data_IF_246612058304
#
_entry.id   IF_246612058304
#
_cell.length_a   1.000
_cell.length_b   1.000
_cell.length_c   1.000
_cell.angle_alpha   90.00
_cell.angle_beta   90.00
_cell.angle_gamma   90.00
#
_symmetry.space_group_name_H-M   'P 1'
#
loop_
_entity.id
_entity.type
_entity.pdbx_description
1 polymer ?
#
# COMPACT_ATOMS: atom_id res chain seq x y z
N UNK A 1 -61.36 26.79 80.74
CA UNK A 1 -59.91 25.07 80.01
C UNK A 1 -59.44 25.92 78.81
N UNK A 2 -58.11 26.02 78.98
CA UNK A 2 -57.21 26.39 77.58
C UNK A 2 -56.85 25.15 77.54
N UNK A 3 -56.13 24.30 76.31
CA UNK A 3 -55.04 23.36 76.37
C UNK A 3 -53.76 23.90 76.52
N UNK A 4 -52.52 23.22 76.96
CA UNK A 4 -50.98 23.64 76.66
C UNK A 4 -50.81 23.30 75.38
N UNK A 5 -50.13 24.27 74.57
CA UNK A 5 -49.65 23.83 73.32
C UNK A 5 -47.85 23.03 73.74
N UNK A 6 -48.05 21.89 72.91
CA UNK A 6 -46.78 21.27 72.86
C UNK A 6 -45.61 21.54 72.57
N UNK A 7 -44.23 21.84 72.88
CA UNK A 7 -43.19 22.41 73.35
C UNK A 7 -42.11 21.20 72.17
N UNK A 8 -42.36 21.96 70.32
CA UNK A 8 -41.66 21.18 70.16
C UNK A 8 -39.91 21.18 70.20
N UNK A 9 -39.32 20.14 70.82
CA UNK A 9 -38.04 19.77 71.55
C UNK A 9 -37.43 19.79 70.28
N UNK A 10 -36.16 20.68 69.91
CA UNK A 10 -35.32 20.30 68.69
C UNK A 10 -34.18 19.23 69.16
N UNK A 11 -34.70 17.76 69.13
CA UNK A 11 -33.93 16.96 68.75
C UNK A 11 -32.46 16.75 68.23
N UNK A 12 -31.23 17.60 68.69
CA UNK A 12 -30.22 17.66 68.39
C UNK A 12 -29.63 16.12 68.50
N UNK A 13 -29.99 15.31 68.88
CA UNK A 13 -29.10 14.05 68.52
C UNK A 13 -29.48 13.36 67.01
N UNK A 14 -30.76 13.74 66.73
CA UNK A 14 -31.46 13.80 64.93
C UNK A 14 -30.70 14.22 64.47
N UNK A 15 -30.04 15.26 64.60
CA UNK A 15 -29.58 16.47 63.93
C UNK A 15 -27.96 15.85 63.46
N UNK A 16 -27.52 15.77 64.78
CA UNK A 16 -26.34 14.97 64.82
C UNK A 16 -25.97 13.95 64.23
N UNK A 17 -26.76 13.05 64.65
CA UNK A 17 -26.87 11.71 63.67
C UNK A 17 -27.31 11.77 61.69
N UNK A 18 -27.85 12.91 61.41
CA UNK A 18 -28.11 13.50 60.30
C UNK A 18 -26.73 14.08 59.75
N UNK A 19 -25.95 14.88 60.40
CA UNK A 19 -24.33 15.26 59.89
C UNK A 19 -23.98 14.40 59.64
N UNK A 20 -23.17 12.99 60.50
CA UNK A 20 -22.74 12.37 60.40
C UNK A 20 -22.70 11.41 59.53
N UNK A 21 -23.84 11.02 59.19
CA UNK A 21 -24.29 10.43 57.92
C UNK A 21 -24.12 11.04 56.56
N UNK A 22 -24.04 12.53 56.60
CA UNK A 22 -24.03 13.17 55.17
C UNK A 22 -22.58 13.57 55.48
N UNK A 23 -21.88 13.13 56.60
CA UNK A 23 -19.98 12.95 55.88
C UNK A 23 -19.45 12.31 55.90
N UNK A 24 -20.19 10.72 56.69
CA UNK A 24 -19.65 9.60 56.34
C UNK A 24 -20.28 9.38 55.05
N UNK A 25 -21.24 9.58 54.16
CA UNK A 25 -21.37 9.45 52.79
C UNK A 25 -20.92 10.21 51.99
N UNK A 26 -20.41 11.43 52.08
CA UNK A 26 -19.97 12.85 51.91
C UNK A 26 -17.83 11.67 51.53
N UNK A 27 -17.59 11.42 52.63
CA UNK A 27 -16.31 10.64 52.91
C UNK A 27 -16.31 9.62 51.73
N UNK A 28 -17.24 8.87 51.78
CA UNK A 28 -17.32 7.27 50.97
C UNK A 28 -17.73 7.20 49.72
N UNK A 29 -18.07 8.85 49.34
CA UNK A 29 -18.12 9.50 47.45
C UNK A 29 -17.12 9.51 47.25
N UNK A 30 -15.91 10.51 48.16
CA UNK A 30 -15.34 11.02 47.81
C UNK A 30 -14.05 9.74 47.34
N UNK A 31 -14.31 9.24 48.10
CA UNK A 31 -13.28 7.71 48.33
C UNK A 31 -13.36 7.01 46.69
N UNK A 32 -15.12 6.74 46.70
CA UNK A 32 -15.04 5.95 45.50
C UNK A 32 -14.66 6.62 44.06
N UNK A 33 -14.84 7.93 44.11
CA UNK A 33 -14.57 8.82 43.12
C UNK A 33 -12.77 8.81 42.60
N UNK A 34 -12.36 8.83 43.80
CA UNK A 34 -11.05 8.51 43.96
C UNK A 34 -10.46 7.25 43.54
N UNK A 35 -11.29 6.08 44.02
CA UNK A 35 -10.52 5.02 43.86
C UNK A 35 -11.20 4.66 41.78
N UNK A 36 -12.50 5.23 41.60
CA UNK A 36 -12.51 4.53 40.14
C UNK A 36 -11.50 5.64 39.32
N UNK A 37 -11.37 6.60 39.48
CA UNK A 37 -10.40 7.53 38.59
C UNK A 37 -9.12 6.71 38.95
N UNK A 38 -8.59 6.38 39.93
CA UNK A 38 -7.10 5.81 40.12
C UNK A 38 -7.34 4.16 39.21
N UNK A 39 -8.39 3.59 39.25
CA UNK A 39 -8.53 2.33 38.66
C UNK A 39 -8.42 2.43 37.27
N UNK A 40 -9.13 3.67 36.62
CA UNK A 40 -8.89 4.02 35.48
C UNK A 40 -7.41 4.59 35.07
N UNK A 41 -6.80 5.01 35.77
CA UNK A 41 -5.17 5.67 35.29
C UNK A 41 -4.45 4.34 35.38
N UNK A 42 -4.91 3.18 36.47
CA UNK A 42 -3.70 2.12 36.36
C UNK A 42 -3.75 0.96 35.84
N UNK A 43 -5.01 0.97 35.19
CA UNK A 43 -5.53 -0.14 34.01
C UNK A 43 -5.17 -0.23 32.53
N UNK A 44 -4.91 1.21 32.06
CA UNK A 44 -5.04 1.53 31.05
C UNK A 44 -6.56 1.38 30.45
N UNK A 45 -6.76 1.38 29.32
CA UNK A 45 -8.19 0.52 28.25
C UNK A 45 -7.58 -0.44 28.05
N UNK A 46 -8.04 -1.46 29.02
CA UNK A 46 -7.69 -3.32 28.75
C UNK A 46 -8.51 -3.59 27.41
N UNK A 47 -8.30 -3.01 26.15
CA UNK A 47 -8.71 -3.26 24.90
C UNK A 47 -7.75 -4.43 24.27
N UNK A 48 -8.25 -5.56 24.35
CA UNK A 48 -6.80 -6.65 24.15
C UNK A 48 -7.10 -6.22 22.24
N UNK A 49 -7.73 -5.22 21.42
CA UNK A 49 -7.55 -5.30 19.88
C UNK A 49 -6.31 -4.35 19.58
N UNK A 50 -6.53 -3.17 21.01
CA UNK A 50 -6.42 -1.91 21.03
C UNK A 50 -3.84 -2.68 21.21
N UNK A 51 -3.99 -3.13 22.30
CA UNK A 51 -2.99 -4.34 22.93
C UNK A 51 -1.83 -4.72 22.22
N UNK A 52 -2.87 -6.06 21.29
CA UNK A 52 -2.62 -6.28 20.17
C UNK A 52 -1.75 -5.61 18.70
N UNK A 53 -2.61 -4.33 18.48
CA UNK A 53 -2.02 -2.99 17.34
C UNK A 53 -0.90 -2.53 17.91
N UNK A 54 -0.66 -2.44 19.10
CA UNK A 54 0.90 -1.46 19.84
C UNK A 54 1.65 -2.33 19.97
N UNK A 55 1.49 -4.00 20.47
CA UNK A 55 2.10 -4.94 19.99
C UNK A 55 3.18 -5.04 18.77
N UNK A 56 1.87 -4.83 17.66
CA UNK A 56 2.59 -5.36 16.91
C UNK A 56 3.41 -3.91 16.04
N UNK A 57 2.81 -3.32 16.17
CA UNK A 57 3.56 -1.74 15.38
C UNK A 57 4.81 -1.97 16.70
N UNK A 58 5.12 -1.96 17.85
CA UNK A 58 6.66 -1.80 18.45
C UNK A 58 7.52 -3.21 18.07
N UNK A 59 6.73 -4.48 18.27
CA UNK A 59 7.67 -5.54 17.21
C UNK A 59 7.99 -5.20 16.13
N UNK A 60 7.16 -5.16 15.37
CA UNK A 60 7.58 -4.63 13.83
C UNK A 60 8.57 -3.80 13.41
N UNK A 61 8.44 -2.50 14.09
CA UNK A 61 9.34 -1.69 13.96
C UNK A 61 10.73 -2.09 14.66
N UNK A 62 10.29 -3.04 15.94
CA UNK A 62 11.73 -3.71 17.02
C UNK A 62 12.83 -4.01 15.42
N UNK A 63 11.70 -5.18 14.95
CA UNK A 63 11.81 -6.52 13.51
C UNK A 63 12.69 -5.51 12.66
N UNK A 64 12.60 -4.28 11.85
CA UNK A 64 13.15 -3.86 10.93
C UNK A 64 14.40 -3.29 11.16
N UNK A 65 14.19 -2.55 12.34
CA UNK A 65 15.38 -1.78 13.04
C UNK A 65 16.33 -2.44 14.08
N UNK A 66 16.59 -3.54 14.15
CA UNK A 66 17.16 -4.39 15.38
C UNK A 66 18.53 -4.92 14.26
N UNK A 67 18.50 -5.29 13.05
CA UNK A 67 19.73 -6.06 12.17
C UNK A 67 19.29 -5.82 10.34
N UNK A 68 20.24 -6.65 9.95
CA UNK A 68 20.47 -6.73 8.46
C UNK A 68 18.83 -7.54 7.68
N UNK A 69 18.35 -8.23 8.58
CA UNK A 69 17.00 -9.05 8.05
C UNK A 69 17.10 -10.04 7.59
N UNK A 70 16.84 -10.73 6.87
CA UNK A 70 16.74 -12.24 6.24
C UNK A 70 15.83 -12.78 5.07
N UNK A 71 16.13 -13.32 4.55
CA UNK A 71 15.46 -13.52 3.31
C UNK A 71 15.63 -15.42 2.71
N UNK A 72 14.76 -16.23 2.48
CA UNK A 72 14.55 -17.31 2.40
C UNK A 72 13.96 -17.81 0.86
N UNK A 73 14.99 -18.20 -0.07
CA UNK A 73 14.55 -18.12 -1.43
C UNK A 73 13.56 -19.01 -1.72
N UNK A 74 12.48 -19.15 -2.68
CA UNK A 74 11.35 -20.21 -2.66
C UNK A 74 12.65 -21.33 -4.29
N UNK A 75 12.41 -22.22 -4.20
CA UNK A 75 12.65 -23.08 -5.19
C UNK A 75 11.62 -24.30 -5.26
N UNK A 76 11.90 -25.24 -5.12
CA UNK A 76 10.72 -26.72 -4.55
C UNK A 76 10.04 -26.15 -3.33
N UNK A 77 9.87 -25.13 -2.96
CA UNK A 77 9.39 -24.83 -1.25
C UNK A 77 10.62 -24.12 -1.18
N UNK A 78 10.49 -23.54 0.17
CA UNK A 78 11.74 -23.15 1.03
C UNK A 78 13.14 -23.51 1.13
N UNK A 79 13.51 -22.51 0.49
CA UNK A 79 15.38 -23.18 0.42
C UNK A 79 15.84 -22.27 1.61
N UNK A 80 16.00 -23.20 2.87
CA UNK A 80 16.81 -22.82 3.97
C UNK A 80 18.27 -23.20 4.01
N UNK A 81 18.61 -23.20 2.82
CA UNK A 81 19.82 -23.46 3.16
C UNK A 81 20.66 -22.32 2.12
N UNK A 82 19.74 -22.02 1.29
CA UNK A 82 20.29 -20.62 0.05
C UNK A 82 19.86 -19.24 0.97
N UNK A 83 19.52 -19.61 2.04
CA UNK A 83 18.95 -18.01 2.99
C UNK A 83 20.35 -16.77 3.04
N UNK A 84 19.93 -16.04 3.29
CA UNK A 84 20.76 -14.77 3.55
C UNK A 84 20.09 -13.54 4.20
N UNK A 85 21.15 -12.88 4.28
CA UNK A 85 20.98 -11.63 5.13
C UNK A 85 20.61 -10.55 3.90
N UNK A 86 21.23 -10.86 3.18
CA UNK A 86 21.46 -9.83 1.98
C UNK A 86 19.90 -9.79 0.90
N UNK A 87 19.09 -9.77 1.70
CA UNK A 87 17.42 -9.65 0.74
C UNK A 87 17.73 -8.74 0.13
N UNK A 88 18.18 -7.56 0.06
CA UNK A 88 18.12 -5.99 -0.66
C UNK A 88 18.64 -6.24 -2.06
N UNK A 89 19.43 -7.31 -2.15
CA UNK A 89 19.58 -7.74 -3.87
C UNK A 89 19.16 -8.70 -4.32
N UNK A 90 17.87 -9.15 -3.83
CA UNK A 90 16.58 -10.07 -4.87
C UNK A 90 15.90 -9.49 -5.63
N UNK A 91 15.24 -9.79 -6.76
CA UNK A 91 14.36 -9.32 -7.27
C UNK A 91 13.03 -9.53 -6.61
N UNK A 92 12.27 -8.28 -7.23
CA UNK A 92 11.18 -7.92 -6.18
C UNK A 92 9.84 -9.79 -6.72
N UNK A 93 10.14 -10.35 -7.75
CA UNK A 93 9.22 -11.47 -8.17
C UNK A 93 9.81 -12.54 -6.85
N UNK A 94 11.30 -12.84 -6.74
CA UNK A 94 11.97 -13.76 -5.59
C UNK A 94 11.83 -13.15 -4.24
N UNK A 95 11.38 -11.81 -3.98
CA UNK A 95 11.21 -11.63 -2.72
C UNK A 95 9.44 -11.84 -2.30
N UNK A 96 8.88 -12.19 -3.28
CA UNK A 96 7.47 -12.43 -3.31
C UNK A 96 7.28 -13.68 -3.47
N UNK A 97 7.94 -14.96 -3.92
CA UNK A 97 7.80 -15.99 -4.05
C UNK A 97 8.33 -16.86 -2.55
N UNK A 98 9.92 -16.22 -2.42
CA UNK A 98 10.16 -16.62 -1.10
C UNK A 98 9.61 -15.57 0.44
N UNK A 99 10.37 -15.76 1.23
CA UNK A 99 10.20 -15.19 2.50
C UNK A 99 10.99 -13.95 2.85
N UNK A 100 10.34 -13.28 3.11
CA UNK A 100 11.88 -12.22 3.54
C UNK A 100 11.07 -11.53 4.98
N UNK A 101 12.35 -11.30 5.93
CA UNK A 101 12.03 -10.32 7.17
C UNK A 101 12.94 -9.33 6.59
N UNK A 102 12.26 -7.96 5.94
CA UNK A 102 13.23 -6.84 5.91
C UNK A 102 13.64 -6.30 7.27
N UNK A 103 14.86 -5.91 7.41
CA UNK A 103 15.62 -4.88 8.42
C UNK A 103 16.63 -4.14 7.62
N UNK A 104 16.97 -2.75 8.25
CA UNK A 104 17.24 -1.84 7.45
C UNK A 104 18.87 -1.54 8.35
N UNK A 105 18.83 -2.42 9.21
CA UNK A 105 20.54 -2.02 9.65
C UNK A 105 21.54 -2.37 8.87
N UNK A 106 22.59 -1.51 9.27
CA UNK A 106 24.05 -2.37 8.79
C UNK A 106 25.05 -1.84 9.44
N UNK A 107 26.10 -2.62 10.53
CA UNK A 107 26.88 -2.10 11.38
C UNK A 107 26.21 -0.90 11.91
N UNK A 108 25.29 -1.17 12.68
CA UNK A 108 24.59 -0.44 13.93
C UNK A 108 23.72 1.59 13.04
N UNK A 109 24.16 1.11 11.82
CA UNK A 109 23.29 2.67 10.83
C UNK A 109 22.57 1.82 9.89
N UNK A 110 21.58 3.14 9.38
CA UNK A 110 20.40 2.75 8.37
C UNK A 110 21.02 2.44 7.22
N UNK A 111 21.11 1.26 6.86
CA UNK A 111 21.62 1.39 5.38
C UNK A 111 20.60 1.89 4.09
N UNK A 112 21.04 2.78 3.33
CA UNK A 112 20.50 3.23 1.76
C UNK A 112 19.77 2.46 1.03
N UNK A 113 20.80 1.14 0.88
CA UNK A 113 20.32 0.32 -0.11
C UNK A 113 19.61 -0.44 0.29
N UNK A 114 19.38 -0.95 1.45
CA UNK A 114 18.16 -1.38 2.02
C UNK A 114 17.02 -0.87 2.06
N UNK A 115 17.01 0.21 2.39
CA UNK A 115 15.98 1.53 2.12
C UNK A 115 15.14 0.91 0.75
N UNK A 116 16.42 1.50 -0.05
CA UNK A 116 15.63 1.60 -1.54
C UNK A 116 15.23 0.29 -2.24
N UNK A 117 15.94 -1.06 -1.58
CA UNK A 117 15.47 -1.76 -1.90
C UNK A 117 14.03 -2.33 -1.41
N UNK A 118 13.37 -1.93 -0.70
CA UNK A 118 12.02 -2.01 0.25
C UNK A 118 10.86 -1.61 -0.86
N UNK A 119 11.24 -1.02 -1.91
CA UNK A 119 10.22 -0.41 -3.55
C UNK A 119 10.49 -1.77 -3.80
N UNK A 120 11.20 -3.42 -3.76
CA UNK A 120 10.83 -4.33 -4.53
C UNK A 120 10.44 -5.32 -3.48
N UNK A 121 10.61 -5.27 -1.91
CA UNK A 121 8.60 -6.12 -1.11
C UNK A 121 7.52 -5.35 -1.34
N UNK A 122 6.57 -6.42 -1.47
CA UNK A 122 5.21 -6.23 -1.62
C UNK A 122 4.88 -6.18 0.14
N UNK A 123 3.48 -5.03 0.01
CA UNK A 123 3.17 -4.95 1.59
C UNK A 123 3.11 -6.09 2.04
N UNK A 124 2.27 -7.15 1.34
CA UNK A 124 1.88 -8.57 2.02
C UNK A 124 3.18 -9.32 2.63
N UNK A 125 4.38 -9.16 1.89
CA UNK A 125 5.40 -9.68 2.29
C UNK A 125 6.37 -8.99 3.40
N UNK A 126 6.10 -7.59 3.38
CA UNK A 126 6.85 -6.53 4.69
C UNK A 126 5.63 -6.66 5.84
N UNK A 127 4.25 -7.12 5.63
CA UNK A 127 3.37 -7.45 6.77
C UNK A 127 3.95 -8.86 7.53
N UNK A 128 4.02 -9.80 6.60
CA UNK A 128 4.37 -11.47 7.20
C UNK A 128 5.42 -11.39 7.74
N UNK A 129 6.77 -10.90 7.07
CA UNK A 129 7.78 -10.49 7.58
C UNK A 129 8.29 -9.80 8.99
N UNK A 130 7.26 -8.65 9.14
CA UNK A 130 7.39 -8.35 10.39
C UNK A 130 6.71 -8.70 11.64
N UNK A 131 5.87 -10.33 11.55
CA UNK A 131 4.74 -11.04 11.70
C UNK A 131 3.79 -9.96 12.38
N UNK A 132 3.16 -9.34 11.37
CA UNK A 132 1.64 -8.74 11.52
C UNK A 132 0.51 -10.07 11.12
N UNK A 133 -0.20 -9.87 12.09
CA UNK A 133 -2.00 -10.72 11.92
C UNK A 133 -2.02 -10.35 10.28
N UNK A 134 -2.80 -11.82 9.97
CA UNK A 134 -3.31 -11.62 8.15
C UNK A 134 -4.48 -10.37 8.08
N UNK A 135 -5.38 -9.91 9.26
CA UNK A 135 -6.33 -8.97 8.88
C UNK A 135 -5.55 -7.55 9.33
N UNK A 136 -4.29 -7.06 9.69
CA UNK A 136 -3.27 -6.54 9.89
C UNK A 136 -3.04 -5.53 8.26
N UNK A 137 -3.02 -4.13 8.41
CA UNK A 137 -2.19 -3.86 7.15
C UNK A 137 -1.53 -2.51 7.94
N UNK A 138 -0.36 -2.41 7.12
CA UNK A 138 0.85 -1.04 7.23
C UNK A 138 1.27 0.00 6.68
N UNK A 139 1.50 1.18 7.22
CA UNK A 139 1.99 2.47 6.52
C UNK A 139 3.63 2.49 6.90
N UNK A 140 4.43 2.18 6.40
CA UNK A 140 6.00 2.36 6.77
C UNK A 140 6.36 4.06 5.99
N UNK A 141 7.17 4.97 6.85
CA UNK A 141 7.53 6.32 6.57
C UNK A 141 8.83 6.20 7.09
N UNK A 142 10.05 6.37 6.14
CA UNK A 142 11.13 6.77 6.35
C UNK A 142 11.51 8.07 5.79
N UNK A 143 12.13 8.98 6.87
CA UNK A 143 11.71 10.59 6.35
C UNK A 143 12.96 10.74 7.33
N UNK A 144 14.35 11.58 6.52
CA UNK A 144 15.22 13.28 6.62
C UNK A 144 14.36 14.22 7.44
N UNK A 145 14.28 13.79 9.07
CA UNK A 145 13.61 15.57 9.54
C UNK A 145 14.40 16.11 9.49
N UNK A 146 16.10 16.51 9.80
CA UNK A 146 16.49 17.24 9.43
C UNK A 146 18.07 16.86 8.87
N UNK A 147 18.76 17.84 8.52
CA UNK A 147 19.64 17.52 7.61
C UNK A 147 20.99 18.83 7.17
N UNK A 148 22.24 18.96 7.17
CA UNK A 148 22.96 19.43 7.30
C UNK A 148 23.05 20.19 5.12
N UNK A 149 21.94 19.41 4.80
CA UNK A 149 21.71 19.62 3.16
C UNK A 149 20.29 19.84 3.05
N UNK A 150 20.32 20.88 2.98
CA UNK A 150 18.73 22.05 2.63
C UNK A 150 17.74 20.73 1.45
N UNK A 151 19.00 20.17 0.56
CA UNK A 151 18.01 19.60 -0.37
C UNK A 151 17.12 17.94 0.13
N UNK A 152 17.74 17.29 1.24
CA UNK A 152 17.36 16.73 1.96
C UNK A 152 16.88 16.70 2.88
N UNK A 153 16.56 18.11 3.83
CA UNK A 153 15.52 17.95 4.80
C UNK A 153 14.02 17.98 4.09
N UNK A 154 13.69 16.83 5.42
CA UNK A 154 12.00 16.17 5.29
C UNK A 154 11.49 15.67 3.72
N UNK A 155 12.58 15.09 3.16
CA UNK A 155 12.55 14.15 1.78
C UNK A 155 12.45 12.89 2.77
N UNK A 156 11.07 12.48 2.21
CA UNK A 156 11.16 10.48 2.51
C UNK A 156 11.97 10.28 1.74
N UNK A 157 12.82 9.14 2.50
CA UNK A 157 13.40 8.10 1.72
C UNK A 157 12.38 7.10 1.46
N UNK A 158 11.46 6.69 2.06
CA UNK A 158 10.83 5.73 1.78
C UNK A 158 8.76 6.36 2.26
N UNK A 159 7.82 5.94 2.07
CA UNK A 159 6.74 6.16 2.26
C UNK A 159 5.58 5.29 1.62
N UNK A 160 4.98 4.15 2.31
CA UNK A 160 4.47 3.09 1.39
C UNK A 160 3.74 2.23 2.31
N UNK A 161 2.21 2.27 1.85
CA UNK A 161 1.31 1.01 2.69
C UNK A 161 -0.22 1.43 2.22
N UNK A 162 -1.15 1.17 2.91
CA UNK A 162 -1.97 1.41 3.32
C UNK A 162 -2.46 2.43 3.98
N UNK A 163 -3.12 3.46 3.46
CA UNK A 163 -3.33 4.69 4.67
C UNK A 163 -4.11 4.95 5.47
N UNK A 164 -3.98 5.12 6.65
CA UNK A 164 -4.61 5.29 8.06
C UNK A 164 -6.41 5.41 7.71
N UNK A 165 -6.14 6.72 6.71
CA UNK A 165 -8.02 6.68 6.66
C UNK A 165 -8.98 5.62 6.13
N UNK A 166 -8.61 4.76 6.09
CA UNK A 166 -9.03 2.84 5.33
C UNK A 166 -9.61 2.48 6.47
N UNK A 167 -8.95 2.58 7.31
CA UNK A 167 -8.92 1.73 9.08
C UNK A 167 -9.93 2.39 10.03
N UNK A 168 -10.08 1.58 10.69
CA UNK A 168 -10.97 1.93 11.92
C UNK A 168 -9.77 2.15 13.25
N UNK A 169 -8.95 1.45 13.04
CA UNK A 169 -7.61 1.77 14.74
C UNK A 169 -6.73 1.54 13.93
N UNK A 170 -5.91 2.41 14.35
CA UNK A 170 -4.13 2.26 14.03
C UNK A 170 -3.29 2.09 15.37
N UNK A 171 -2.30 1.53 15.65
CA UNK A 171 -0.97 2.21 16.36
C UNK A 171 -0.03 2.50 15.61
N UNK A 172 0.95 3.09 16.18
CA UNK A 172 2.35 3.95 15.69
C UNK A 172 3.45 3.31 16.18
N UNK A 173 4.51 2.76 16.12
CA UNK A 173 5.78 3.36 16.61
C UNK A 173 7.03 3.73 15.68
N UNK A 174 8.05 4.79 16.32
CA UNK A 174 8.53 5.48 15.73
C UNK A 174 10.14 5.06 16.18
N UNK A 175 11.41 4.91 15.42
CA UNK A 175 12.15 5.16 16.04
C UNK A 175 13.69 6.36 15.17
N UNK A 176 14.23 6.99 15.62
CA UNK A 176 15.29 7.97 15.39
C UNK A 176 16.40 7.76 14.92
N UNK A 177 17.33 7.65 14.22
CA UNK A 177 18.74 7.36 13.92
C UNK A 177 19.73 8.82 13.43
N UNK A 178 20.65 8.89 14.31
CA UNK A 178 21.17 10.44 13.74
C UNK A 178 22.69 9.62 13.13
N UNK A 179 22.86 9.90 11.76
CA UNK A 179 23.61 9.74 10.94
C UNK A 179 23.89 10.82 9.86
N UNK A 180 25.69 10.76 9.30
CA UNK A 180 25.80 11.70 8.56
C UNK A 180 25.10 13.29 8.73
N UNK A 181 25.39 13.33 9.87
CA UNK A 181 24.50 15.28 9.64
C UNK A 181 22.93 14.98 9.80
N UNK A 182 22.13 13.79 9.35
CA UNK A 182 20.90 13.66 8.91
C UNK A 182 20.38 13.20 10.43
N UNK A 183 19.50 13.68 11.43
CA UNK A 183 18.27 13.29 11.44
C UNK A 183 17.04 12.12 10.77
N UNK A 184 17.09 11.18 10.93
CA UNK A 184 16.30 10.38 10.13
C UNK A 184 15.55 9.30 11.05
N UNK A 185 14.29 9.22 10.56
CA UNK A 185 12.71 8.76 12.05
C UNK A 185 12.64 8.03 10.56
N UNK A 186 12.36 6.50 11.26
CA UNK A 186 11.54 5.67 10.69
C UNK A 186 10.38 5.44 11.41
N UNK A 187 9.29 5.31 10.55
CA UNK A 187 7.65 5.29 11.86
C UNK A 187 7.23 3.85 10.93
N UNK A 188 6.16 3.13 11.59
CA UNK A 188 5.41 2.42 11.55
C UNK A 188 4.27 2.52 12.44
N UNK A 189 3.32 2.57 11.25
CA UNK A 189 1.73 2.80 11.44
C UNK A 189 1.22 1.27 11.22
N UNK A 190 0.59 0.61 12.12
CA UNK A 190 0.11 -0.97 12.12
C UNK A 190 -1.39 -0.22 12.00
N UNK A 191 -2.38 -1.16 11.17
CA UNK A 191 -3.41 -0.71 11.13
C UNK A 191 -4.63 -2.54 11.13
N UNK A 192 -5.83 -1.49 11.86
CA UNK A 192 -6.76 -3.14 12.03
C UNK A 192 -7.44 -2.91 10.72
N UNK A 193 -6.75 -4.20 9.93
CA UNK A 193 -7.66 -3.72 8.82
C UNK A 193 -6.92 -2.61 7.47
N UNK A 194 -7.86 -2.11 6.34
CA UNK A 194 -7.86 -1.01 5.85
C UNK A 194 -7.78 -2.11 3.94
N UNK A 195 -7.97 -0.56 3.05
CA UNK A 195 -8.03 -1.10 1.89
C UNK A 195 -6.69 -0.54 1.34
N UNK A 196 -6.01 -1.82 1.11
CA UNK A 196 -4.99 -1.68 0.28
C UNK A 196 -5.15 -0.97 -0.94
N UNK A 197 -3.60 0.00 -1.06
CA UNK A 197 -3.69 0.80 -2.31
C UNK A 197 -2.31 0.21 -2.78
N UNK A 198 -3.22 -0.57 -3.95
CA UNK A 198 -2.26 -1.36 -5.13
C UNK A 198 -2.46 -0.76 -6.67
N UNK A 199 -3.18 0.77 -6.54
CA UNK A 199 -3.12 1.30 -7.42
C UNK A 199 -2.21 1.19 -9.10
N UNK A 200 -2.21 0.86 -9.97
CA UNK A 200 -1.71 0.78 -11.37
C UNK A 200 -2.25 1.80 -12.54
N UNK A 201 -1.28 2.55 -12.93
CA UNK A 201 -1.61 3.32 -14.10
C UNK A 201 -1.41 2.62 -15.62
N UNK A 202 -1.93 2.71 -16.17
CA UNK A 202 -1.40 2.63 -17.74
C UNK A 202 -0.81 4.11 -18.44
N UNK A 203 -0.24 4.20 -18.66
CA UNK A 203 0.60 5.36 -19.37
C UNK A 203 0.86 5.63 -20.86
N UNK A 204 1.10 4.28 -21.51
CA UNK A 204 0.67 4.56 -22.86
C UNK A 204 0.23 3.34 -23.29
N UNK A 205 -0.48 3.38 -24.55
CA UNK A 205 -0.69 1.79 -25.60
C UNK A 205 -0.37 1.93 -26.61
N UNK A 206 0.46 1.18 -27.33
CA UNK A 206 0.54 0.39 -28.68
C UNK A 206 -0.30 -0.30 -29.63
N UNK A 207 -1.83 0.23 -29.91
CA UNK A 207 -2.95 -0.95 -30.41
C UNK A 207 -2.10 -1.29 -31.89
N UNK A 208 -0.97 -0.28 -32.49
CA UNK A 208 -1.17 -0.75 -33.85
C UNK A 208 0.52 0.13 -34.52
N UNK A 209 1.32 -1.12 -33.96
CA UNK A 209 2.89 -0.89 -34.14
C UNK A 209 3.18 -0.60 -35.91
N UNK A 210 3.77 -0.38 -35.97
CA UNK A 210 4.31 -0.04 -37.13
C UNK A 210 5.60 -1.09 -37.43
N UNK A 211 5.86 -1.36 -38.72
CA UNK A 211 7.01 -2.32 -39.52
C UNK A 211 7.08 -3.80 -39.06
N UNK A 212 5.63 -4.08 -38.33
CA UNK A 212 5.49 -5.28 -37.88
C UNK A 212 5.72 -5.55 -36.52
N UNK A 213 5.97 -4.53 -35.53
CA UNK A 213 6.46 -4.40 -34.22
C UNK A 213 5.50 -5.36 -33.53
N UNK A 214 5.51 -5.53 -31.94
CA UNK A 214 4.74 -5.72 -31.13
C UNK A 214 3.75 -4.61 -30.27
N UNK A 215 2.28 -5.14 -30.42
CA UNK A 215 2.17 -4.40 -29.12
C UNK A 215 2.37 -4.33 -27.65
N UNK A 216 2.00 -2.82 -27.20
CA UNK A 216 2.68 -2.95 -25.73
C UNK A 216 1.95 -2.27 -25.12
N UNK A 217 1.72 -2.33 -24.20
CA UNK A 217 1.08 -1.36 -22.85
C UNK A 217 1.88 -1.24 -21.76
N UNK A 218 2.08 -0.13 -21.44
CA UNK A 218 3.04 0.60 -20.44
C UNK A 218 2.39 0.76 -19.30
N UNK A 219 2.63 0.71 -18.29
CA UNK A 219 1.83 0.39 -16.76
C UNK A 219 3.00 1.15 -15.34
N UNK A 220 2.44 2.15 -15.37
CA UNK A 220 3.46 2.39 -13.85
C UNK A 220 2.71 1.68 -12.52
N UNK A 221 3.93 1.36 -11.36
CA UNK A 221 3.19 1.20 -10.61
C UNK A 221 4.11 2.51 -9.67
N UNK A 222 2.96 3.60 -9.66
CA UNK A 222 3.63 4.49 -8.61
C UNK A 222 3.64 5.07 -6.75
N UNK A 223 3.21 3.76 -6.41
CA UNK A 223 3.14 3.03 -5.31
C UNK A 223 4.63 2.81 -4.77
N UNK A 224 5.00 2.99 -3.43
CA UNK A 224 6.62 2.73 -2.56
C UNK A 224 6.25 1.32 -2.63
N UNK A 225 5.90 0.55 -2.44
CA UNK A 225 5.72 -0.90 -2.03
C UNK A 225 5.75 -1.67 -3.73
N UNK A 226 6.19 -3.06 -4.34
CA UNK A 226 5.40 -3.26 -4.95
C UNK A 226 4.20 -4.12 -4.94
N UNK A 227 3.86 -4.34 -5.99
CA UNK A 227 2.34 -4.60 -6.65
C UNK A 227 2.37 -6.39 -7.49
N UNK A 228 2.26 -7.06 -6.41
CA UNK A 228 1.76 -8.38 -7.18
C UNK A 228 0.49 -8.06 -8.42
N UNK A 229 0.81 -8.47 -9.25
CA UNK A 229 0.03 -8.55 -10.15
C UNK A 229 -1.24 -9.83 -10.42
N UNK A 230 -0.93 -10.68 -9.52
CA UNK A 230 -2.21 -11.46 -9.05
C UNK A 230 -3.79 -10.83 -8.62
N UNK A 231 -4.43 -11.18 -9.39
CA UNK A 231 -5.97 -10.22 -9.21
C UNK A 231 -5.85 -9.21 -9.73
N UNK A 232 -5.27 -9.27 -11.03
CA UNK A 232 -5.12 -7.85 -12.09
C UNK A 232 -5.64 -9.12 -13.07
N UNK A 233 -6.38 -7.83 -14.48
CA UNK A 233 -6.81 -8.48 -15.38
C UNK A 233 -6.75 -7.58 -16.22
N UNK A 234 -6.43 -7.73 -17.49
CA UNK A 234 -6.93 -6.94 -18.58
C UNK A 234 -8.08 -7.57 -19.64
N UNK A 235 -8.76 -6.82 -19.72
CA UNK A 235 -9.88 -6.97 -21.04
C UNK A 235 -9.78 -6.25 -22.22
N UNK A 236 -9.98 -6.78 -22.94
CA UNK A 236 -10.28 -5.50 -24.13
C UNK A 236 -11.18 -6.58 -24.91
N UNK A 237 -12.15 -4.80 -25.79
CA UNK A 237 -13.64 -5.43 -26.37
C UNK A 237 -13.43 -4.92 -27.68
N UNK A 238 -13.82 -5.66 -28.64
CA UNK A 238 -14.29 -4.65 -29.99
C UNK A 238 -15.77 -4.98 -30.84
N UNK A 239 -16.24 -4.13 -30.61
CA UNK A 239 -17.54 -4.73 -31.64
C UNK A 239 -18.45 -5.76 -30.17
N UNK A 240 -18.08 -7.41 -31.25
CA UNK A 240 -19.12 -8.39 -30.39
C UNK A 240 -17.57 -9.27 -30.23
N UNK A 241 -16.65 -9.21 -30.37
CA UNK A 241 -15.07 -9.77 -29.77
C UNK A 241 -14.89 -9.25 -28.63
N UNK A 242 -14.30 -10.28 -27.74
CA UNK A 242 -13.50 -9.41 -26.17
C UNK A 242 -12.87 -11.06 -26.05
N UNK A 243 -11.54 -10.17 -25.84
CA UNK A 243 -10.51 -10.77 -24.61
C UNK A 243 -10.56 -10.37 -23.06
N UNK A 244 -9.80 -11.74 -22.49
CA UNK A 244 -9.45 -11.34 -21.04
C UNK A 244 -8.33 -12.48 -20.80
N UNK A 245 -7.22 -11.26 -20.32
CA UNK A 245 -6.26 -12.14 -19.20
C UNK A 245 -6.40 -11.82 -18.24
N UNK A 246 -6.60 -12.91 -16.95
CA UNK A 246 -6.34 -12.77 -15.46
C UNK A 246 -4.65 -12.79 -15.36
N UNK A 247 -3.74 -11.84 -14.84
CA UNK A 247 -2.36 -12.25 -14.33
C UNK A 247 -2.48 -13.27 -13.44
N UNK A 248 -1.95 -14.47 -13.30
CA UNK A 248 -1.61 -15.17 -11.56
C UNK A 248 -0.69 -15.37 -11.54
N UNK A 249 0.63 -14.23 -12.00
CA UNK A 249 1.80 -14.46 -11.83
C UNK A 249 2.62 -12.58 -11.48
N UNK A 250 3.71 -12.56 -11.38
CA UNK A 250 3.78 -11.17 -11.76
C UNK A 250 4.51 -10.24 -10.48
N UNK A 251 5.15 -9.44 -10.15
CA UNK A 251 5.22 -7.89 -9.72
C UNK A 251 6.34 -7.05 -10.16
N UNK A 252 5.53 -6.09 -10.49
CA UNK A 252 6.02 -4.58 -10.28
C UNK A 252 6.69 -4.13 -8.96
N UNK A 253 8.16 -4.03 -9.04
CA UNK A 253 8.57 -3.04 -8.28
C UNK A 253 7.83 -1.87 -7.80
N UNK A 254 7.83 -1.20 -6.64
CA UNK A 254 7.52 0.31 -6.49
C UNK A 254 8.22 1.49 -7.77
N UNK A 255 7.46 2.32 -7.28
CA UNK A 255 7.63 3.52 -8.45
C UNK A 255 8.58 3.17 -9.52
N UNK A 256 8.49 2.22 -10.66
CA UNK A 256 8.87 1.03 -11.72
C UNK A 256 7.63 1.50 -12.88
N UNK A 257 8.46 1.22 -13.72
CA UNK A 257 8.10 1.66 -15.08
C UNK A 257 8.49 -0.06 -15.73
N UNK A 258 7.00 -0.27 -16.59
CA UNK A 258 7.37 -1.64 -17.14
C UNK A 258 6.08 -1.90 -18.17
N UNK A 259 6.76 -2.49 -19.00
CA UNK A 259 5.90 -2.92 -20.64
C UNK A 259 5.61 -4.30 -20.48
N UNK A 260 4.37 -4.49 -21.26
CA UNK A 260 3.54 -5.34 -21.22
C UNK A 260 3.74 -5.58 -23.00
N UNK A 261 4.16 -6.63 -23.89
CA UNK A 261 4.21 -6.45 -24.79
C UNK A 261 3.72 -7.74 -25.48
N UNK A 262 3.38 -7.72 -27.06
CA UNK A 262 3.71 -8.79 -27.36
C UNK A 262 4.43 -9.97 -28.11
N UNK A 263 5.83 -9.35 -28.16
CA UNK A 263 7.08 -10.14 -28.38
C UNK A 263 7.81 -9.40 -27.40
N UNK A 264 8.74 -9.66 -26.31
CA UNK A 264 9.77 -9.64 -25.86
C UNK A 264 11.16 -9.25 -26.42
N UNK A 265 10.83 -10.08 -27.20
CA UNK A 265 12.21 -10.04 -28.30
C UNK A 265 12.40 -8.61 -29.53
N UNK A 266 11.93 -8.25 -29.71
CA UNK A 266 11.67 -6.98 -30.87
C UNK A 266 10.95 -5.87 -29.80
N UNK A 267 10.91 -5.57 -28.89
CA UNK A 267 10.44 -4.60 -27.98
C UNK A 267 11.59 -3.84 -27.52
N UNK A 268 11.66 -2.39 -27.82
CA UNK A 268 12.19 -1.33 -26.96
C UNK A 268 11.49 -1.25 -25.42
N UNK A 269 12.71 -1.29 -24.58
CA UNK A 269 12.40 -1.19 -23.27
C UNK A 269 12.51 -0.09 -22.58
N UNK A 270 13.65 0.93 -23.47
CA UNK A 270 14.04 2.42 -22.80
C UNK A 270 14.20 1.91 -21.39
N UNK A 271 13.31 2.48 -20.11
CA UNK A 271 13.89 2.80 -19.18
C UNK A 271 13.07 1.86 -18.09
N UNK A 272 12.15 0.85 -18.56
CA UNK A 272 11.62 -0.37 -18.30
C UNK A 272 12.18 -0.83 -17.05
N UNK A 273 11.65 -0.83 -16.16
CA UNK A 273 12.12 -2.01 -15.22
C UNK A 273 11.89 -3.48 -15.27
N UNK A 274 10.39 -3.54 -15.77
CA UNK A 274 9.63 -5.03 -16.25
C UNK A 274 9.81 -5.12 -17.74
N UNK A 275 9.34 -6.45 -18.55
CA UNK A 275 9.11 -6.50 -19.53
C UNK A 275 8.29 -7.92 -19.26
N UNK A 276 6.99 -8.17 -19.80
CA UNK A 276 6.17 -8.68 -19.31
C UNK A 276 5.54 -9.52 -20.77
N UNK A 277 6.03 -10.83 -21.24
CA UNK A 277 5.37 -11.67 -22.04
C UNK A 277 3.57 -11.28 -22.31
N UNK A 278 3.10 -10.83 -23.07
CA UNK A 278 1.74 -10.94 -22.86
C UNK A 278 1.36 -11.99 -24.60
N UNK A 279 2.07 -11.54 -25.26
CA UNK A 279 2.29 -12.81 -26.39
C UNK A 279 2.09 -13.78 -26.72
N UNK A 280 3.00 -14.62 -25.65
CA UNK A 280 2.63 -15.64 -24.90
C UNK A 280 1.84 -16.03 -24.11
N UNK A 281 0.86 -15.15 -23.53
CA UNK A 281 -0.40 -15.49 -23.39
C UNK A 281 -1.78 -15.44 -24.30
N UNK A 282 -1.14 -14.87 -25.60
CA UNK A 282 -2.24 -14.68 -26.67
C UNK A 282 -3.32 -13.68 -26.20
N UNK A 283 -2.50 -12.67 -25.54
CA UNK A 283 -3.71 -10.86 -25.45
C UNK A 283 -3.40 -10.10 -25.90
N UNK A 284 -1.74 -10.02 -26.22
CA UNK A 284 -1.04 -8.81 -27.18
C UNK A 284 -0.63 -9.90 -28.55
N UNK A 285 -0.57 -9.06 -29.79
CA UNK A 285 -0.35 -9.19 -30.85
C UNK A 285 1.24 -8.71 -31.22
N UNK A 286 1.55 -9.42 -32.55
CA UNK A 286 3.07 -9.18 -33.22
C UNK A 286 2.93 -9.49 -34.57
N UNK A 287 3.60 -8.26 -35.29
CA UNK A 287 2.99 -8.22 -36.57
C UNK A 287 2.27 -8.32 -37.64
N UNK A 288 1.61 -9.22 -37.93
CA UNK A 288 0.34 -9.39 -38.34
C UNK A 288 -0.79 -9.88 -37.27
N UNK A 289 -0.59 -10.50 -36.28
CA UNK A 289 -1.16 -11.04 -35.87
C UNK A 289 -1.64 -9.76 -34.14
N UNK A 290 -2.83 -9.13 -34.75
CA UNK A 290 -3.40 -8.50 -33.78
C UNK A 290 -4.17 -9.13 -32.51
N UNK A 291 -3.63 -8.68 -31.70
CA UNK A 291 -4.61 -8.65 -29.55
C UNK A 291 -5.75 -8.00 -29.38
N UNK A 292 -4.85 -6.40 -29.84
CA UNK A 292 -5.85 -5.73 -30.07
C UNK A 292 -6.56 -5.02 -30.94
N UNK A 293 -7.53 -4.64 -31.30
CA UNK A 293 -8.39 -4.24 -32.63
C UNK A 293 -7.96 -2.71 -33.10
N UNK A 294 -7.31 -2.97 -34.30
CA UNK A 294 -7.20 -1.00 -34.87
C UNK A 294 -8.07 -0.76 -34.95
N UNK A 295 -8.80 -0.67 -35.69
CA UNK A 295 -10.16 0.11 -35.91
C UNK A 295 -10.90 0.93 -34.41
N UNK A 296 -11.52 0.26 -33.87
CA UNK A 296 -11.85 0.08 -32.38
C UNK A 296 -11.94 -0.68 -31.31
N UNK A 297 -11.75 -0.37 -30.14
CA UNK A 297 -11.84 -0.80 -29.16
C UNK A 297 -11.94 0.18 -27.75
N UNK A 298 -12.29 -1.23 -26.95
CA UNK A 298 -11.79 -0.38 -25.43
C UNK A 298 -10.78 -1.34 -24.54
N UNK A 299 -9.81 -1.19 -24.07
CA UNK A 299 -9.21 -1.95 -23.17
C UNK A 299 -9.37 -1.53 -21.15
N UNK A 300 -9.70 -2.17 -20.73
CA UNK A 300 -9.50 -1.94 -19.41
C UNK A 300 -8.53 -2.78 -18.73
N UNK A 301 -8.12 -2.27 -17.77
CA UNK A 301 -7.52 -2.91 -16.54
C UNK A 301 -8.44 -2.33 -15.29
N UNK A 302 -8.18 -3.82 -15.03
CA UNK A 302 -9.54 -4.33 -13.67
C UNK A 302 -8.78 -4.92 -12.51
N UNK A 303 -8.54 -5.06 -11.20
CA UNK A 303 -8.43 -5.56 -10.07
C UNK A 303 -9.79 -5.84 -9.43
N UNK A 304 -9.26 -7.35 -9.03
CA UNK A 304 -10.06 -7.82 -8.38
C UNK A 304 -9.40 -8.17 -6.61
N UNK A 305 -9.69 -7.67 -5.49
CA UNK A 305 -9.54 -7.66 -4.33
C UNK A 305 -9.66 -8.85 -3.78
N UNK A 306 -8.74 -9.59 -3.04
CA UNK A 306 -9.20 -10.98 -2.37
C UNK A 306 -10.39 -11.76 -1.77
N UNK A 307 -10.91 -10.58 -1.08
CA UNK A 307 -12.45 -10.75 -0.55
C UNK A 307 -13.33 -10.11 -1.51
N UNK A 308 -13.31 -9.90 -2.66
CA UNK A 308 -14.54 -9.44 -3.92
C UNK A 308 -14.70 -10.29 -4.76
N UNK A 309 -15.60 -10.31 -4.99
CA UNK A 309 -16.52 -11.23 -6.22
C UNK A 309 -16.02 -10.50 -7.72
N UNK A 310 -16.28 -9.41 -7.58
CA UNK A 310 -16.53 -8.89 -9.02
C UNK A 310 -15.18 -7.92 -9.33
N UNK A 311 -14.63 -8.07 -10.33
CA UNK A 311 -13.73 -7.12 -10.65
C UNK A 311 -13.84 -5.73 -10.82
N UNK A 312 -13.06 -4.51 -10.22
CA UNK A 312 -13.07 -3.34 -10.39
C UNK A 312 -12.62 -2.74 -11.40
N UNK A 313 -12.73 -1.91 -12.40
CA UNK A 313 -12.43 -1.34 -13.35
C UNK A 313 -11.29 -0.23 -12.80
N UNK A 314 -9.90 -0.22 -13.08
CA UNK A 314 -8.86 0.77 -12.40
C UNK A 314 -8.67 2.05 -13.88
N UNK A 315 -8.79 1.46 -14.94
CA UNK A 315 -8.46 2.43 -16.11
C UNK A 315 -9.28 1.68 -17.33
N UNK A 316 -9.45 3.20 -18.07
CA UNK A 316 -10.27 2.38 -19.34
C UNK A 316 -10.12 3.58 -20.36
N UNK A 317 -9.53 3.01 -21.57
CA UNK A 317 -8.98 3.18 -22.63
C UNK A 317 -10.01 3.03 -23.75
N UNK A 318 -10.65 3.88 -24.46
CA UNK A 318 -11.32 4.23 -25.49
C UNK A 318 -10.74 4.58 -27.02
N UNK A 319 -10.72 3.57 -28.38
CA UNK A 319 -10.05 3.79 -29.54
C UNK A 319 -11.49 4.02 -30.42
N UNK A 320 -11.31 5.01 -31.57
CA UNK A 320 -12.16 4.84 -32.51
C UNK A 320 -13.32 5.44 -32.58
N UNK A 321 -14.13 6.00 -33.95
CA UNK A 321 -15.46 6.39 -33.35
C UNK A 321 -16.64 5.79 -33.35
N UNK A 322 -16.51 4.85 -32.04
CA UNK A 322 -17.07 3.98 -31.83
C UNK A 322 -18.20 5.28 -30.36
N UNK A 323 -17.21 6.36 -29.91
CA UNK A 323 -18.15 7.23 -29.06
C UNK A 323 -17.09 8.59 -29.21
N UNK A 324 -17.26 9.53 -28.43
CA UNK A 324 -17.31 10.71 -28.73
C UNK A 324 -15.32 11.38 -28.72
N UNK A 325 -14.77 10.07 -28.84
CA UNK A 325 -13.49 10.10 -28.54
C UNK A 325 -12.87 10.56 -29.17
N UNK A 326 -13.23 10.69 -30.98
CA UNK A 326 -12.44 10.92 -32.32
C UNK A 326 -10.59 10.40 -31.92
N UNK A 327 -10.60 9.71 -31.63
CA UNK A 327 -9.24 8.89 -31.74
C UNK A 327 -9.02 7.49 -32.32
N UNK A 328 -8.88 8.03 -33.40
CA UNK A 328 -8.48 7.07 -34.68
C UNK A 328 -7.20 7.14 -35.14
N UNK A 329 -6.53 5.77 -35.12
CA UNK A 329 -5.53 5.16 -35.11
C UNK A 329 -5.11 5.17 -35.93
N UNK A 330 -3.56 5.66 -36.61
CA UNK A 330 -2.55 5.90 -37.67
C UNK A 330 -1.23 4.52 -37.15
N UNK A 331 -1.33 3.65 -38.20
CA UNK A 331 0.22 3.21 -37.87
C UNK A 331 1.16 3.58 -37.19
N UNK A 332 1.94 2.89 -36.48
CA UNK A 332 2.40 3.92 -35.75
C UNK A 332 2.47 4.56 -34.50
N UNK A 333 1.19 4.93 -34.43
CA UNK A 333 0.93 6.10 -33.05
C UNK A 333 0.16 5.16 -32.04
N UNK A 334 0.40 5.44 -30.78
CA UNK A 334 0.30 5.19 -29.57
C UNK A 334 -1.18 6.01 -29.24
N UNK A 335 -1.21 5.71 -27.73
CA UNK A 335 -1.93 6.40 -26.91
C UNK A 335 -1.59 6.63 -25.25
N UNK A 336 -1.68 7.64 -25.04
CA UNK A 336 -0.89 8.33 -24.02
C UNK A 336 -2.46 9.05 -23.22
N UNK A 337 -1.61 8.81 -22.17
CA UNK A 337 -2.63 9.26 -20.43
C UNK A 337 -2.16 10.70 -20.58
N UNK A 338 -2.97 11.72 -20.31
CA UNK A 338 -2.54 13.05 -19.63
C UNK A 338 -1.95 12.92 -18.51
N UNK A 339 -2.32 12.03 -17.28
CA UNK A 339 -2.22 11.85 -15.87
C UNK A 339 -2.97 12.39 -15.36
N UNK A 340 -4.76 12.72 -15.61
CA UNK A 340 -5.95 13.27 -15.21
C UNK A 340 -6.86 12.61 -14.66
N UNK A 341 -7.55 11.92 -15.71
CA UNK A 341 -8.28 10.97 -15.25
C UNK A 341 -8.35 9.63 -15.85
N UNK A 342 -8.63 8.28 -15.11
CA UNK A 342 -7.89 7.00 -15.74
C UNK A 342 -9.36 6.63 -16.27
N UNK A 343 -10.31 7.07 -16.22
CA UNK A 343 -11.80 6.89 -17.03
C UNK A 343 -12.53 7.88 -17.95
N UNK A 344 -12.00 8.78 -18.23
CA UNK A 344 -12.26 9.76 -19.48
C UNK A 344 -11.60 9.67 -20.48
N UNK A 345 -12.22 9.29 -21.51
CA UNK A 345 -11.81 9.55 -22.80
C UNK A 345 -10.77 10.81 -23.41
N UNK A 346 -11.54 11.77 -22.89
CA UNK A 346 -10.80 13.18 -22.79
C UNK A 346 -9.58 13.29 -22.59
N UNK A 347 -8.87 12.10 -21.43
CA UNK A 347 -7.54 12.08 -20.91
C UNK A 347 -6.46 10.97 -22.09
N UNK A 348 -6.78 11.05 -22.70
CA UNK A 348 -5.86 10.51 -23.28
C UNK A 348 -6.23 10.70 -25.10
N UNK A 349 -4.55 10.68 -26.04
CA UNK A 349 -4.67 11.62 -26.71
C UNK A 349 -3.27 10.48 -27.72
N UNK A 350 -3.07 10.93 -29.08
CA UNK A 350 -2.38 9.98 -29.89
C UNK A 350 -1.13 10.90 -29.86
N UNK A 351 -0.07 9.60 -29.74
CA UNK A 351 1.24 10.20 -29.82
C UNK A 351 1.89 9.79 -31.08
N UNK A 352 2.33 10.79 -31.76
CA UNK A 352 3.04 10.32 -33.40
C UNK A 352 4.66 9.62 -32.93
N UNK A 353 5.49 9.78 -31.85
CA UNK A 353 6.50 9.31 -31.38
C UNK A 353 6.70 8.89 -30.27
N UNK A 354 5.58 7.53 -30.52
CA UNK A 354 6.23 6.34 -29.03
C UNK A 354 7.45 6.03 -28.45
N UNK A 355 8.35 6.55 -27.50
CA UNK A 355 8.58 6.52 -26.40
C UNK A 355 8.33 5.53 -25.22
N UNK A 356 8.11 3.85 -25.62
CA UNK A 356 8.16 2.65 -24.42
C UNK A 356 9.23 2.91 -23.78
N UNK A 357 9.31 3.04 -22.59
CA UNK A 357 9.55 2.99 -21.42
C UNK A 357 10.33 4.04 -21.09
N UNK A 358 9.88 5.22 -21.17
CA UNK A 358 10.16 6.67 -21.17
C UNK A 358 9.48 8.00 -20.66
N UNK A 359 8.30 7.09 -19.78
CA UNK A 359 7.53 7.82 -19.21
C UNK A 359 8.09 8.61 -17.77
N UNK A 360 8.65 10.01 -17.71
CA UNK A 360 8.79 10.64 -16.80
C UNK A 360 7.73 11.39 -16.10
N UNK A 361 6.93 10.99 -15.60
CA UNK A 361 6.33 11.20 -14.23
C UNK A 361 6.40 11.82 -13.21
#
# INVERSE_FOLDING_TARGET
MRRPSPHIQRDEDALTAVIEFLSAFTLFLMILTAFLSLAQLQMGSNDPDVDRLDRAASLGLDRLTSGEGWFVPHADGLDYANSSEDWHHASAEALHDGRVQPGLMLDHRLDMDRIAALHNVTEDGMAQGLGLDQDMSLHLSIQVVESDDETREKRFLFSGGTERGTAPSSSTAYRSFQQDGELIRVVLEVHDGGRKNNLLHITEVMVRPASSGPEWIEVSNPNDFAVSLIGWSFNHTSGSSSSNLLMQSGVLSGQSLSILTGDVSSQSAGNATHVIDLGARGFLGVGQLNGLADGRGVLSLRYTQLDEISPSDVVRIEWGGGGDTQLFMVTGQSLVWDGIDRFASSSWSLEDSPTPGEYGG
#
